data_IF_472816998165
#
_entry.id   IF_472816998165
#
_cell.length_a   1.000
_cell.length_b   1.000
_cell.length_c   1.000
_cell.angle_alpha   90.00
_cell.angle_beta   90.00
_cell.angle_gamma   90.00
#
_symmetry.space_group_name_H-M   'P 1'
#
loop_
_entity.id
_entity.type
_entity.pdbx_description
1 polymer ?
#
# COMPACT_ATOMS: atom_id res chain seq x y z
N UNK A 1 -3.39 14.41 -15.92
CA UNK A 1 -4.70 13.76 -15.57
C UNK A 1 -4.20 13.21 -14.39
N UNK A 2 -5.10 12.99 -13.47
CA UNK A 2 -4.58 12.52 -11.94
C UNK A 2 -5.32 10.90 -11.38
N UNK A 3 -5.47 10.36 -12.47
CA UNK A 3 -6.38 9.06 -12.29
C UNK A 3 -5.61 8.12 -10.82
N UNK A 4 -4.25 8.45 -11.84
CA UNK A 4 -3.31 7.40 -10.93
C UNK A 4 -2.69 7.77 -9.49
N UNK A 5 -3.57 8.84 -9.17
CA UNK A 5 -3.61 9.12 -7.98
C UNK A 5 -4.29 8.29 -7.20
N UNK A 6 -5.56 7.68 -7.36
CA UNK A 6 -6.70 7.20 -6.91
C UNK A 6 -6.11 6.24 -5.72
N UNK A 7 -5.06 5.35 -6.04
CA UNK A 7 -4.50 4.53 -4.83
C UNK A 7 -3.60 5.00 -3.92
N UNK A 8 -3.62 5.97 -4.05
CA UNK A 8 -2.57 6.28 -3.21
C UNK A 8 -2.66 6.50 -1.39
N UNK A 9 -3.56 5.68 -1.31
CA UNK A 9 -4.23 5.32 0.50
C UNK A 9 -3.92 3.88 0.43
N UNK A 10 -4.01 2.89 -0.47
CA UNK A 10 -3.84 1.96 -0.76
C UNK A 10 -1.72 1.53 -0.75
N UNK A 11 -1.47 0.34 0.25
CA UNK A 11 0.01 0.04 0.00
C UNK A 11 0.81 -0.62 -1.39
N UNK A 12 1.74 -0.25 -1.89
CA UNK A 12 2.34 0.08 -2.97
C UNK A 12 1.44 0.94 -4.26
N UNK A 13 0.90 2.18 -3.61
CA UNK A 13 -0.37 2.88 -4.55
C UNK A 13 0.50 3.76 -5.35
N UNK A 14 1.32 4.70 -3.94
CA UNK A 14 2.18 5.55 -4.13
C UNK A 14 3.41 5.49 -4.84
N UNK A 15 4.14 3.80 -5.01
CA UNK A 15 5.12 3.77 -5.91
C UNK A 15 4.85 3.36 -7.19
N UNK A 16 3.29 2.73 -6.83
CA UNK A 16 3.00 2.48 -8.80
C UNK A 16 2.45 3.65 -9.12
N UNK A 17 2.11 4.87 -8.76
CA UNK A 17 1.89 5.75 -9.31
C UNK A 17 3.34 6.79 -9.73
N UNK A 18 4.64 6.28 -8.95
CA UNK A 18 5.67 6.82 -9.44
C UNK A 18 5.97 6.16 -10.51
N UNK A 19 5.53 5.11 -10.61
CA UNK A 19 6.13 3.97 -12.18
C UNK A 19 5.18 4.65 -13.15
N UNK A 20 3.94 4.94 -12.72
CA UNK A 20 3.44 5.10 -13.71
C UNK A 20 3.70 6.22 -14.98
N UNK A 21 4.91 7.17 -14.29
CA UNK A 21 4.99 8.77 -14.72
C UNK A 21 6.43 8.48 -14.98
N UNK A 22 7.14 7.11 -14.90
CA UNK A 22 8.56 6.86 -15.62
C UNK A 22 8.18 6.12 -17.01
N UNK A 23 9.48 6.32 -17.91
CA UNK A 23 9.54 5.70 -19.03
C UNK A 23 9.63 3.85 -18.95
N UNK A 24 10.58 4.16 -18.20
CA UNK A 24 11.45 3.04 -17.74
C UNK A 24 11.10 2.58 -16.19
N UNK A 25 10.21 2.03 -16.20
CA UNK A 25 9.50 1.67 -14.86
C UNK A 25 10.06 -0.12 -14.35
N UNK A 26 10.37 -0.55 -15.11
CA UNK A 26 10.94 -2.25 -14.94
C UNK A 26 12.34 -1.99 -14.16
N UNK A 27 13.28 -0.79 -14.86
CA UNK A 27 14.58 -0.76 -13.87
C UNK A 27 14.50 -0.03 -12.30
N UNK A 28 13.52 0.13 -12.27
CA UNK A 28 12.95 0.81 -10.72
C UNK A 28 12.86 -0.71 -10.02
N UNK A 29 13.70 -0.54 -8.74
CA UNK A 29 13.02 -1.61 -7.64
C UNK A 29 12.89 -0.97 -6.36
N UNK A 30 11.60 -1.41 -6.51
CA UNK A 30 10.74 -0.76 -5.05
C UNK A 30 10.80 -1.74 -3.67
N UNK A 31 10.85 -1.19 -2.66
CA UNK A 31 10.62 -2.00 -1.07
C UNK A 31 9.94 -1.30 -0.68
N UNK A 32 8.71 -1.56 -1.02
CA UNK A 32 7.10 -1.81 -0.20
C UNK A 32 7.29 -1.86 1.90
N UNK A 33 7.40 -1.12 2.71
CA UNK A 33 7.14 -1.14 3.73
C UNK A 33 5.50 -1.18 4.04
N UNK A 34 5.09 -1.62 4.97
CA UNK A 34 3.43 -2.26 5.04
C UNK A 34 3.10 -2.40 6.41
N UNK A 35 3.13 -1.20 7.37
CA UNK A 35 3.09 -1.04 8.52
C UNK A 35 4.51 -0.61 9.11
N UNK A 36 4.10 -0.07 10.85
CA UNK A 36 5.48 0.64 11.14
C UNK A 36 5.50 -0.30 12.57
N UNK A 37 6.37 -1.38 12.42
CA UNK A 37 6.14 -1.81 13.98
C UNK A 37 7.95 -2.55 14.51
N UNK A 38 8.22 -2.47 15.38
CA UNK A 38 9.60 -2.68 16.35
C UNK A 38 10.87 -3.52 15.16
N UNK A 39 10.25 -4.44 14.83
CA UNK A 39 11.38 -5.02 13.88
C UNK A 39 11.23 -4.02 12.54
N UNK A 40 10.20 -3.46 11.64
CA UNK A 40 10.37 -2.74 11.21
C UNK A 40 11.45 -1.29 11.24
N UNK A 41 11.12 -0.69 12.35
CA UNK A 41 11.55 0.25 12.77
C UNK A 41 13.43 -0.06 12.92
N UNK A 42 13.58 -1.25 13.58
CA UNK A 42 14.98 -1.64 13.56
C UNK A 42 15.51 -1.91 12.33
N UNK A 43 14.80 -2.45 10.88
CA UNK A 43 15.61 -2.79 9.61
C UNK A 43 16.15 -1.74 8.95
N UNK A 44 15.23 -0.45 9.16
CA UNK A 44 15.35 0.86 8.78
C UNK A 44 16.33 1.93 9.40
N UNK A 45 16.57 1.55 11.06
CA UNK A 45 18.08 2.13 11.22
C UNK A 45 19.04 1.57 11.09
N UNK A 46 19.02 0.37 9.88
CA UNK A 46 20.10 -0.22 9.74
C UNK A 46 20.50 0.73 8.27
N UNK A 47 19.90 1.50 7.88
CA UNK A 47 19.70 2.01 6.87
C UNK A 47 20.94 3.01 6.91
N UNK A 48 21.23 3.50 7.90
CA UNK A 48 22.30 4.72 8.20
C UNK A 48 23.68 4.22 7.65
N UNK A 49 24.01 2.78 7.76
CA UNK A 49 24.97 2.20 7.66
C UNK A 49 25.31 1.13 6.38
N UNK A 50 23.95 0.66 6.26
CA UNK A 50 23.91 0.30 4.75
C UNK A 50 22.39 0.42 3.58
N UNK A 51 22.47 1.15 2.58
CA UNK A 51 21.36 1.60 2.33
C UNK A 51 20.37 0.29 1.61
N UNK A 52 19.40 0.40 1.87
CA UNK A 52 18.56 -0.67 1.05
C UNK A 52 18.62 -0.81 -0.15
N UNK A 53 18.65 -2.13 -0.90
CA UNK A 53 18.74 -2.83 -2.27
C UNK A 53 17.51 -1.99 -3.17
N UNK A 54 17.58 -1.00 -3.31
CA UNK A 54 15.65 -0.41 -3.92
C UNK A 54 16.44 1.02 -4.15
N UNK A 55 15.78 1.45 -5.48
CA UNK A 55 15.49 2.56 -6.31
C UNK A 55 14.83 3.41 -4.97
N UNK A 56 13.47 2.89 -5.02
CA UNK A 56 12.30 3.50 -4.32
C UNK A 56 12.22 2.89 -3.29
N UNK A 57 12.12 4.05 -2.02
CA UNK A 57 11.30 3.05 -0.79
C UNK A 57 9.64 3.36 -0.57
N UNK A 58 8.99 3.10 -0.48
CA UNK A 58 7.42 3.16 0.15
C UNK A 58 7.47 2.74 0.96
N UNK A 59 6.94 3.87 2.33
CA UNK A 59 6.62 3.58 4.07
C UNK A 59 5.17 4.02 4.44
N UNK A 60 4.58 3.27 4.34
CA UNK A 60 3.38 2.93 4.84
C UNK A 60 3.65 2.38 6.95
N UNK A 61 3.13 3.74 7.38
CA UNK A 61 2.89 3.35 8.99
C UNK A 61 1.66 2.38 9.37
N UNK A 62 0.46 2.48 9.01
CA UNK A 62 -0.68 1.77 8.72
C UNK A 62 -0.19 0.02 8.22
N UNK A 63 -0.34 -1.12 7.98
CA UNK A 63 -0.90 -1.88 7.72
C UNK A 63 -2.07 -1.49 6.40
N UNK A 64 -1.69 -2.29 5.19
CA UNK A 64 -2.59 -1.92 4.05
C UNK A 64 -3.13 -0.67 3.42
N UNK A 65 -2.02 0.62 4.10
CA UNK A 65 -2.32 2.19 3.82
C UNK A 65 -3.15 3.14 4.89
N UNK A 66 -3.02 3.94 4.28
CA UNK A 66 -4.32 4.81 4.86
C UNK A 66 -5.53 4.68 5.04
N UNK A 67 -6.38 3.83 4.02
CA UNK A 67 -7.57 3.09 3.92
C UNK A 67 -7.78 2.56 5.30
N UNK A 68 -6.80 1.57 6.18
CA UNK A 68 -6.77 1.01 7.09
C UNK A 68 -6.43 1.89 8.36
N UNK A 69 -5.93 2.97 8.04
CA UNK A 69 -5.82 3.19 9.29
C UNK A 69 -6.39 4.26 10.39
N UNK A 70 -5.97 4.30 11.35
CA UNK A 70 -6.81 4.84 12.88
C UNK A 70 -8.15 5.37 12.64
N UNK A 71 -8.22 6.60 11.93
CA UNK A 71 -9.10 7.46 11.16
C UNK A 71 -10.20 6.99 10.41
N UNK A 72 -9.98 5.71 10.41
CA UNK A 72 -11.23 4.53 9.72
C UNK A 72 -12.19 4.56 10.03
N UNK A 73 -13.74 4.71 9.69
CA UNK A 73 -14.73 4.47 10.42
C UNK A 73 -14.88 2.71 10.80
N UNK A 74 -14.26 2.12 10.36
CA UNK A 74 -14.14 0.44 10.12
C UNK A 74 -12.97 0.21 9.89
N UNK A 75 -12.58 -0.71 10.35
CA UNK A 75 -11.36 -1.50 9.47
C UNK A 75 -11.71 -2.15 8.10
N UNK A 76 -11.17 -2.11 7.32
CA UNK A 76 -11.78 -2.56 5.86
C UNK A 76 -11.77 -4.46 6.19
N UNK A 77 -10.96 -4.96 7.24
CA UNK A 77 -11.55 -6.33 7.17
C UNK A 77 -12.53 -6.80 8.02
N UNK A 78 -13.08 -6.06 8.88
CA UNK A 78 -14.45 -5.44 9.87
C UNK A 78 -15.02 -5.45 8.87
N UNK A 79 -15.15 -4.29 7.56
CA UNK A 79 -16.39 -3.76 7.33
C UNK A 79 -16.50 -4.95 6.38
N UNK A 80 -15.74 -5.55 5.49
CA UNK A 80 -15.79 -7.00 5.00
C UNK A 80 -16.49 -7.87 5.60
N UNK A 81 -15.92 -8.41 6.63
CA UNK A 81 -16.73 -9.04 7.51
C UNK A 81 -18.62 -9.03 7.24
N UNK A 82 -18.78 -7.47 8.51
CA UNK A 82 -20.04 -6.89 8.13
C UNK A 82 -20.77 -6.82 7.29
N UNK A 83 -20.09 -6.75 6.31
CA UNK A 83 -20.92 -6.60 4.92
C UNK A 83 -21.33 -8.30 4.21
N UNK A 84 -21.20 -9.68 4.89
CA UNK A 84 -21.40 -11.00 4.45
C UNK A 84 -19.97 -11.35 3.92
N UNK A 85 -18.76 -11.56 4.10
CA UNK A 85 -17.47 -11.54 4.16
C UNK A 85 -17.30 -11.54 2.12
N UNK A 86 -16.93 -12.74 1.66
CA UNK A 86 -16.32 -12.50 0.35
C UNK A 86 -18.18 -13.08 -0.30
N UNK A 87 -19.12 -13.47 0.14
CA UNK A 87 -20.65 -13.99 -0.42
C UNK A 87 -21.24 -12.50 0.16
N UNK A 88 -21.14 -11.50 -0.05
CA UNK A 88 -21.99 -10.15 -0.09
C UNK A 88 -21.86 -9.91 -1.23
N UNK A 89 -22.77 -9.77 -1.54
CA UNK A 89 -23.24 -8.93 -3.21
C UNK A 89 -22.38 -7.86 -3.02
N UNK A 90 -21.42 -7.95 -4.20
CA UNK A 90 -20.37 -6.70 -4.60
C UNK A 90 -21.53 -5.84 -5.03
N UNK A 91 -21.36 -4.47 -4.39
CA UNK A 91 -22.08 -3.54 -4.83
C UNK A 91 -21.56 -2.92 -6.14
N UNK A 92 -20.55 -3.10 -6.94
CA UNK A 92 -19.87 -2.22 -7.99
C UNK A 92 -18.84 -3.39 -9.01
N UNK A 93 -19.28 -3.71 -10.11
CA UNK A 93 -18.24 -4.16 -11.07
C UNK A 93 -16.79 -3.42 -10.48
N UNK A 94 -16.14 -3.34 -10.60
CA UNK A 94 -15.04 -2.06 -10.34
C UNK A 94 -13.86 -3.14 -9.30
N UNK A 95 -14.60 -3.90 -8.50
CA UNK A 95 -13.35 -4.13 -7.73
C UNK A 95 -13.12 -5.63 -8.28
N UNK A 96 -12.25 -5.62 -9.21
CA UNK A 96 -11.39 -7.17 -9.96
C UNK A 96 -10.75 -7.57 -8.66
N UNK A 97 -11.23 -8.91 -8.19
CA UNK A 97 -10.62 -9.32 -7.04
C UNK A 97 -8.62 -9.27 -6.97
N UNK A 98 -8.36 -8.55 -6.35
CA UNK A 98 -6.60 -8.48 -6.27
C UNK A 98 -6.64 -10.04 -5.29
N UNK A 99 -5.48 -10.70 -5.94
CA UNK A 99 -5.01 -11.34 -5.65
C UNK A 99 -4.60 -11.89 -4.30
#
# INVERSE_FOLDING_TARGET
NFEDCREFALTTGVAGCVLSRVEDKDSIQTLPINGMDKKTFRMIKTWERRAPVADLVEVMCCEGGCIAGPGTIVKPAVALRLRGGNKAATPVKSMKKLV
#
